data_IF_876125468105
#
_entry.id   IF_876125468105
#
_cell.length_a   1.000
_cell.length_b   1.000
_cell.length_c   1.000
_cell.angle_alpha   90.00
_cell.angle_beta   90.00
_cell.angle_gamma   90.00
#
_symmetry.space_group_name_H-M   'P 1'
#
loop_
_entity.id
_entity.type
_entity.pdbx_description
1 polymer ?
#
# COMPACT_ATOMS: atom_id res chain seq x y z
N UNK A 1 7.08 -11.70 14.93
CA UNK A 1 7.28 -10.48 15.07
C UNK A 1 6.34 -9.78 14.39
N UNK A 2 5.64 -8.27 14.83
CA UNK A 2 4.88 -7.89 14.74
C UNK A 2 5.05 -6.86 13.31
N UNK A 3 4.19 -6.69 12.81
CA UNK A 3 4.14 -5.76 11.66
C UNK A 3 4.65 -4.06 11.96
N UNK A 4 4.65 -3.36 10.83
CA UNK A 4 5.10 -1.70 11.99
C UNK A 4 4.00 -1.28 12.17
N UNK A 5 2.76 -1.45 11.70
CA UNK A 5 1.34 -1.53 11.96
C UNK A 5 0.50 -2.70 12.07
N UNK A 6 0.47 -3.10 12.97
CA UNK A 6 0.03 -4.75 13.21
C UNK A 6 -1.79 -4.00 13.86
N UNK A 7 -2.81 -5.21 12.81
CA UNK A 7 -4.16 -4.83 13.11
C UNK A 7 -4.83 -6.13 13.26
N UNK A 8 -5.14 -6.51 14.51
CA UNK A 8 -5.98 -7.57 14.70
C UNK A 8 -7.21 -7.21 15.04
N UNK A 9 -8.35 -7.44 13.92
CA UNK A 9 -9.61 -7.45 14.36
C UNK A 9 -10.03 -5.83 13.77
N UNK A 10 -9.03 -4.66 13.68
CA UNK A 10 -9.87 -3.53 13.07
C UNK A 10 -10.46 -3.32 11.63
N UNK A 11 -11.60 -2.95 12.65
CA UNK A 11 -12.98 -2.67 11.17
C UNK A 11 -12.89 -1.16 10.94
N UNK A 12 -13.26 -0.70 10.03
CA UNK A 12 -13.94 0.45 9.20
C UNK A 12 -13.37 1.43 9.50
N UNK A 13 -11.74 1.24 9.76
CA UNK A 13 -10.88 2.56 9.98
C UNK A 13 -10.27 3.02 8.52
N UNK A 14 -9.33 4.19 8.65
CA UNK A 14 -8.85 5.14 8.11
C UNK A 14 -7.53 4.78 8.56
N UNK A 15 -6.48 4.31 7.83
CA UNK A 15 -5.21 4.07 7.82
C UNK A 15 -4.66 4.88 6.41
N UNK A 16 -4.19 5.88 6.48
CA UNK A 16 -3.73 6.97 5.93
C UNK A 16 -2.30 8.08 6.48
N UNK A 17 -1.59 8.19 4.68
CA UNK A 17 -0.78 9.26 4.99
C UNK A 17 0.45 8.37 6.28
N UNK A 18 0.55 7.27 6.16
CA UNK A 18 1.53 6.66 7.13
C UNK A 18 2.85 6.52 5.94
N UNK A 19 3.85 6.84 6.69
CA UNK A 19 5.59 6.85 5.68
C UNK A 19 6.03 5.70 6.66
N UNK A 20 5.99 4.59 6.25
CA UNK A 20 7.00 3.03 6.83
C UNK A 20 8.00 2.68 5.88
N UNK A 21 9.17 2.64 6.62
CA UNK A 21 10.63 2.27 5.56
C UNK A 21 11.49 1.84 6.70
N UNK A 22 11.74 0.69 5.97
CA UNK A 22 13.44 -0.09 6.40
C UNK A 22 12.39 -1.24 7.25
N UNK A 23 11.43 -1.72 7.03
CA UNK A 23 10.89 -2.54 7.83
C UNK A 23 11.41 -3.78 7.40
N UNK A 24 11.86 -4.70 8.97
CA UNK A 24 12.13 -5.90 8.65
C UNK A 24 11.14 -7.13 8.85
N UNK A 25 9.73 -7.00 9.57
CA UNK A 25 8.86 -7.95 9.62
C UNK A 25 7.65 -6.98 8.47
N UNK A 26 6.14 -7.38 8.28
CA UNK A 26 5.44 -6.61 7.69
C UNK A 26 5.26 -5.49 7.36
N UNK A 27 4.95 -4.47 6.41
CA UNK A 27 4.87 -2.78 6.86
C UNK A 27 3.45 -2.39 7.48
N UNK A 28 2.46 -3.04 7.02
CA UNK A 28 0.97 -3.02 7.37
C UNK A 28 0.63 -4.54 7.59
N UNK A 29 -0.08 -5.35 8.20
CA UNK A 29 -0.42 -6.96 8.40
C UNK A 29 -1.82 -6.48 9.14
N UNK A 30 -2.98 -6.96 8.61
CA UNK A 30 -4.42 -7.38 8.51
C UNK A 30 -4.51 -8.74 8.90
N UNK A 31 -5.24 -8.90 10.25
CA UNK A 31 -5.42 -11.11 10.45
C UNK A 31 -6.22 -10.57 11.49
N UNK A 32 -6.22 -12.20 11.67
CA UNK A 32 -7.83 -12.31 13.12
C UNK A 32 -6.80 -12.91 14.61
N UNK A 33 -5.74 -12.62 14.57
CA UNK A 33 -4.82 -12.80 15.70
C UNK A 33 -5.03 -14.61 16.39
N UNK A 34 -4.95 -15.43 15.18
CA UNK A 34 -5.43 -16.54 15.30
C UNK A 34 -6.32 -17.33 15.78
N UNK A 35 -7.51 -16.08 16.65
CA UNK A 35 -8.63 -16.51 16.64
C UNK A 35 -9.93 -17.18 15.81
N UNK A 36 -9.61 -17.32 14.52
CA UNK A 36 -10.80 -17.22 13.40
C UNK A 36 -11.03 -16.57 12.25
N UNK A 37 -11.13 -17.15 11.51
CA UNK A 37 -11.51 -15.89 9.90
C UNK A 37 -12.80 -14.81 10.47
N UNK A 38 -13.53 -15.14 11.04
CA UNK A 38 -14.57 -14.02 11.42
C UNK A 38 -13.97 -12.87 12.18
N UNK A 39 -12.66 -12.78 13.11
CA UNK A 39 -12.50 -12.07 13.53
C UNK A 39 -11.07 -11.22 12.47
N UNK A 40 -10.61 -11.68 11.54
CA UNK A 40 -10.19 -10.59 10.59
C UNK A 40 -10.59 -9.57 10.44
N UNK A 41 -9.14 -8.49 9.61
CA UNK A 41 -9.45 -7.25 9.67
C UNK A 41 -11.02 -6.74 8.82
N UNK A 42 -11.71 -5.65 8.57
CA UNK A 42 -12.48 -5.37 8.08
C UNK A 42 -12.97 -4.35 7.68
N UNK A 43 -13.36 -3.78 5.95
CA UNK A 43 -13.90 -2.34 5.87
C UNK A 43 -12.96 -1.24 5.97
N UNK A 44 -11.94 -1.75 5.85
CA UNK A 44 -10.52 -0.56 6.39
C UNK A 44 -10.12 0.01 4.68
N UNK A 45 -9.92 1.35 4.97
CA UNK A 45 -9.40 2.16 4.15
C UNK A 45 -7.84 1.74 4.20
N UNK A 46 -7.22 1.91 3.57
CA UNK A 46 -5.22 1.53 3.67
C UNK A 46 -5.32 2.95 2.55
N UNK A 47 -5.25 3.89 2.61
CA UNK A 47 -5.19 4.76 1.03
C UNK A 47 -4.01 6.00 1.29
N UNK A 48 -3.64 6.62 0.51
CA UNK A 48 -2.37 7.34 0.40
C UNK A 48 -1.25 6.89 1.80
N UNK A 49 -0.73 5.95 1.50
CA UNK A 49 0.68 5.71 2.40
C UNK A 49 1.39 5.12 1.52
N UNK A 50 2.89 5.21 2.48
CA UNK A 50 4.01 5.22 1.21
C UNK A 50 4.94 4.15 2.47
N UNK A 51 5.01 2.94 2.11
CA UNK A 51 5.75 1.45 2.88
C UNK A 51 6.97 1.19 1.40
N UNK A 52 8.00 0.84 2.26
CA UNK A 52 9.28 0.75 1.70
C UNK A 52 9.91 -0.49 2.69
N UNK A 53 9.84 -1.89 2.14
CA UNK A 53 10.54 -2.22 3.17
C UNK A 53 12.23 -2.93 2.89
N UNK A 54 12.84 -3.21 3.63
CA UNK A 54 13.60 -3.70 4.13
C UNK A 54 13.68 -5.26 2.83
N UNK A 55 15.24 -6.06 2.44
CA UNK A 55 15.49 -6.75 1.70
C UNK A 55 15.07 -7.80 2.34
N UNK A 56 15.33 -7.59 3.72
CA UNK A 56 14.80 -9.11 4.63
C UNK A 56 13.39 -9.10 5.72
N UNK A 57 12.93 -8.33 4.65
CA UNK A 57 10.89 -7.60 5.05
C UNK A 57 10.37 -8.72 4.75
N UNK A 58 9.05 -8.66 4.89
CA UNK A 58 7.97 -9.46 4.67
C UNK A 58 7.33 -8.10 3.80
N UNK A 59 5.85 -8.80 3.41
CA UNK A 59 5.61 -7.77 1.96
C UNK A 59 5.03 -6.61 2.92
N UNK A 60 5.12 -5.56 2.12
CA UNK A 60 4.99 -4.04 2.69
C UNK A 60 2.93 -4.00 2.80
N UNK A 61 2.72 -5.07 2.52
CA UNK A 61 0.73 -5.20 2.84
C UNK A 61 0.82 -6.66 3.25
N UNK A 62 0.09 -6.47 4.33
CA UNK A 62 -0.56 -8.25 4.20
C UNK A 62 -2.25 -8.02 5.01
N UNK A 63 -3.30 -8.81 3.99
CA UNK A 63 -4.19 -9.16 4.73
C UNK A 63 -5.07 -10.33 4.22
N UNK A 64 -4.59 -11.01 5.42
CA UNK A 64 -5.10 -12.74 5.37
C UNK A 64 -5.83 -12.91 6.92
N UNK A 65 -6.63 -14.31 6.70
CA UNK A 65 -7.47 -14.89 7.66
C UNK A 65 -8.75 -14.11 7.98
N UNK A 66 -9.04 -14.10 7.16
CA UNK A 66 -10.34 -13.38 7.03
C UNK A 66 -10.66 -11.64 6.39
N UNK A 67 -9.51 -11.16 6.25
CA UNK A 67 -9.69 -9.83 6.34
C UNK A 67 -10.49 -9.49 5.06
N UNK A 68 -11.55 -9.14 5.32
CA UNK A 68 -12.43 -8.55 4.08
C UNK A 68 -12.53 -7.23 4.23
N UNK A 69 -13.34 -6.82 2.68
CA UNK A 69 -13.91 -5.88 2.35
C UNK A 69 -12.86 -4.51 1.91
N UNK A 70 -11.85 -4.74 2.63
CA UNK A 70 -10.81 -3.59 2.63
C UNK A 70 -10.33 -3.02 1.25
N UNK A 71 -9.75 -1.90 1.40
CA UNK A 71 -9.96 -0.71 0.12
C UNK A 71 -8.49 -0.71 0.60
N UNK A 72 -7.05 -0.56 -1.00
CA UNK A 72 -6.17 -0.51 -0.98
C UNK A 72 -5.93 1.03 -1.97
N UNK A 73 -6.25 1.83 -1.75
CA UNK A 73 -5.86 2.86 -3.00
C UNK A 73 -4.77 3.87 -2.64
N UNK A 74 -4.53 4.46 -4.01
CA UNK A 74 -3.22 5.33 -3.82
C UNK A 74 -1.79 5.07 -2.73
N UNK A 75 -1.39 3.52 -2.75
CA UNK A 75 -0.17 3.58 -1.83
C UNK A 75 1.01 3.26 -2.74
N UNK A 76 2.02 3.85 -2.09
CA UNK A 76 3.31 3.37 -2.72
C UNK A 76 3.79 1.94 -1.81
N UNK A 77 3.56 0.64 -2.28
CA UNK A 77 4.01 -0.67 -1.69
C UNK A 77 5.14 -1.21 -2.31
N UNK A 78 6.50 -0.77 -1.61
CA UNK A 78 7.73 -1.32 -2.22
C UNK A 78 8.60 -2.89 -1.40
N UNK A 79 8.81 -3.51 -1.94
CA UNK A 79 9.83 -4.51 -1.05
C UNK A 79 10.94 -4.51 -1.88
N UNK A 80 12.03 -4.21 -1.35
CA UNK A 80 13.20 -4.37 -1.80
C UNK A 80 14.42 -5.62 -1.66
N UNK A 81 13.43 -6.53 -1.21
CA UNK A 81 14.47 -7.64 -1.20
C UNK A 81 13.09 -9.07 -2.45
N UNK A 82 13.26 -10.35 -1.78
CA UNK A 82 12.38 -11.88 -2.29
C UNK A 82 11.09 -11.22 -2.19
N UNK A 83 10.17 -10.62 -1.32
CA UNK A 83 8.86 -10.52 -0.80
C UNK A 83 8.10 -9.51 -1.80
N UNK A 84 6.79 -9.14 -1.72
CA UNK A 84 6.19 -8.63 -2.75
C UNK A 84 5.69 -6.86 -2.55
N UNK A 85 4.37 -6.47 -3.11
CA UNK A 85 3.71 -5.23 -2.32
C UNK A 85 2.67 -5.67 -1.74
N UNK A 86 1.81 -6.65 -1.77
CA UNK A 86 0.45 -7.09 -1.23
C UNK A 86 0.35 -9.06 -1.34
N UNK A 87 -0.06 -9.33 -0.02
CA UNK A 87 0.06 -10.93 0.36
C UNK A 87 -1.55 -10.64 1.28
N UNK A 88 -2.03 -11.75 -0.20
CA UNK A 88 -3.92 -12.16 0.43
C UNK A 88 -3.86 -13.79 0.82
N UNK A 89 -5.00 -13.92 1.30
CA UNK A 89 -5.22 -15.51 1.38
C UNK A 89 -6.86 -15.32 0.71
N UNK A 90 -7.07 -16.60 0.22
CA UNK A 90 -8.49 -16.86 -0.09
C UNK A 90 -9.54 -16.40 0.77
N UNK A 91 -9.36 -16.14 1.80
CA UNK A 91 -10.56 -16.15 2.67
C UNK A 91 -10.52 -14.66 3.05
N UNK A 92 -9.54 -13.72 2.76
CA UNK A 92 -9.85 -12.53 2.58
C UNK A 92 -10.10 -11.81 1.06
N UNK A 93 -10.14 -11.98 0.62
CA UNK A 93 -10.08 -11.47 -0.68
C UNK A 93 -12.02 -11.03 -0.96
N UNK A 94 -12.48 -11.88 -0.77
CA UNK A 94 -14.17 -11.08 -1.16
C UNK A 94 -14.40 -9.54 -0.53
N UNK A 95 -14.41 -9.16 -1.33
CA UNK A 95 -14.83 -7.20 -1.68
C UNK A 95 -13.74 -6.56 -1.42
N UNK A 96 -12.04 -7.67 -1.26
CA UNK A 96 -11.10 -6.20 -1.41
C UNK A 96 -10.90 -5.64 -2.68
N UNK A 97 -10.57 -4.52 -2.69
CA UNK A 97 -10.80 -3.12 -3.60
C UNK A 97 -9.62 -3.02 -3.58
N UNK A 98 -8.25 -3.38 -4.90
CA UNK A 98 -6.84 -2.86 -4.94
C UNK A 98 -6.83 -2.50 -6.21
N UNK A 99 -6.88 -0.66 -6.19
CA UNK A 99 -6.11 0.08 -7.14
C UNK A 99 -5.57 1.56 -7.13
N UNK A 100 -4.84 1.83 -8.20
CA UNK A 100 -4.63 2.84 -8.18
C UNK A 100 -2.81 3.21 -7.23
N UNK A 101 -2.25 2.15 -6.97
CA UNK A 101 -1.32 2.06 -6.09
C UNK A 101 0.07 2.30 -7.34
N UNK A 102 1.62 1.93 -6.13
CA UNK A 102 2.82 1.98 -7.28
C UNK A 102 3.16 0.63 -6.12
N UNK A 103 3.44 -0.94 -6.94
CA UNK A 103 3.76 -1.75 -7.04
C UNK A 103 5.38 -2.58 -7.64
N UNK A 104 5.78 -3.44 -6.50
CA UNK A 104 6.52 -4.44 -7.35
C UNK A 104 5.66 -5.37 -8.27
N UNK A 105 6.23 -5.94 -9.22
CA UNK A 105 5.28 -7.07 -9.91
C UNK A 105 5.73 -8.33 -9.39
N UNK A 106 5.20 -8.34 -8.15
CA UNK A 106 5.07 -9.28 -7.34
C UNK A 106 4.35 -9.18 -5.70
N UNK A 107 2.76 -9.68 -5.95
CA UNK A 107 2.04 -10.36 -4.98
C UNK A 107 1.80 -11.52 -4.88
N UNK A 108 1.20 -11.73 -3.59
CA UNK A 108 1.15 -13.27 -2.55
C UNK A 108 -0.03 -13.76 -2.62
N UNK A 109 -0.55 -15.06 -2.88
CA UNK A 109 -1.87 -15.69 -3.07
C UNK A 109 -1.28 -16.65 -2.11
N UNK A 110 -1.44 -16.52 -0.28
CA UNK A 110 -0.92 -17.66 0.37
C UNK A 110 0.73 -18.25 -0.35
N UNK A 111 1.51 -17.37 -0.17
CA UNK A 111 2.64 -17.64 -0.47
C UNK A 111 3.16 -18.14 -1.81
N UNK A 112 2.08 -18.02 -2.71
CA UNK A 112 1.94 -18.26 -4.65
C UNK A 112 2.08 -16.94 -5.17
N UNK A 113 3.95 -16.97 -5.34
CA UNK A 113 4.11 -15.53 -5.90
C UNK A 113 3.32 -15.20 -7.81
N UNK A 114 2.74 -14.03 -7.80
CA UNK A 114 1.93 -13.63 -8.77
C UNK A 114 2.55 -12.47 -9.35
N UNK A 115 2.02 -12.32 -10.66
CA UNK A 115 2.70 -10.83 -11.18
C UNK A 115 1.31 -9.89 -10.99
N UNK A 116 1.57 -8.23 -11.68
CA UNK A 116 0.48 -7.42 -11.39
C UNK A 116 -0.73 -8.10 -12.54
N UNK A 117 -0.13 -8.37 -13.62
CA UNK A 117 -0.85 -8.89 -14.49
C UNK A 117 -2.16 -10.23 -14.53
N UNK A 118 -0.93 -10.76 -13.75
CA UNK A 118 -2.15 -12.03 -12.66
C UNK A 118 -3.41 -11.59 -11.58
N UNK A 119 -2.56 -10.73 -10.98
CA UNK A 119 -3.60 -9.83 -9.74
C UNK A 119 -4.48 -9.17 -10.99
N UNK A 120 -4.48 -8.43 -11.82
CA UNK A 120 -5.51 -7.97 -12.62
C UNK A 120 -6.77 -9.12 -12.74
N UNK A 121 -6.26 -10.44 -13.51
CA UNK A 121 -6.95 -11.62 -13.78
C UNK A 121 -7.83 -12.24 -12.86
N UNK A 122 -7.54 -11.65 -11.33
CA UNK A 122 -8.27 -11.84 -10.43
C UNK A 122 -9.37 -10.80 -9.76
N UNK A 123 -9.56 -9.91 -10.83
CA UNK A 123 -10.41 -8.58 -10.82
C UNK A 123 -10.14 -7.54 -10.25
N UNK A 124 -8.90 -7.74 -9.86
CA UNK A 124 -8.40 -6.18 -9.31
C UNK A 124 -7.29 -5.27 -10.14
N UNK A 125 -6.92 -4.21 -9.60
CA UNK A 125 -6.54 -3.29 -10.05
C UNK A 125 -5.97 -2.81 -11.73
N UNK A 126 -6.94 -2.21 -11.91
CA UNK A 126 -6.77 -1.64 -13.35
C UNK A 126 -5.81 -0.71 -13.64
N UNK A 127 -5.44 0.77 -12.66
CA UNK A 127 -4.45 1.19 -12.68
C UNK A 127 -3.49 1.64 -12.47
N UNK A 128 -2.96 0.35 -11.15
CA UNK A 128 -1.56 0.37 -10.63
C UNK A 128 -0.40 0.56 -11.66
N UNK A 129 0.68 1.13 -11.47
CA UNK A 129 1.53 1.03 -11.61
C UNK A 129 3.10 0.34 -10.99
N UNK A 130 3.53 0.21 -12.40
CA UNK A 130 5.23 -0.79 -11.87
C UNK A 130 6.17 0.38 -10.84
N UNK A 131 6.40 -0.25 -9.79
CA UNK A 131 7.68 0.23 -9.47
C UNK A 131 8.88 0.74 -9.77
N UNK A 132 9.61 2.10 -10.76
CA UNK A 132 10.12 2.37 -11.47
C UNK A 132 11.23 2.05 -10.71
N UNK A 133 11.65 2.22 -9.66
CA UNK A 133 12.96 2.72 -8.96
C UNK A 133 13.23 3.09 -7.88
N UNK A 134 13.50 3.27 -6.19
CA UNK A 134 13.17 4.19 -5.55
C UNK A 134 13.44 5.72 -6.08
N UNK A 135 14.76 5.43 -6.31
CA UNK A 135 15.33 7.19 -7.37
C UNK A 135 14.57 7.87 -7.86
N UNK A 136 13.74 6.89 -8.80
CA UNK A 136 12.59 7.57 -9.68
C UNK A 136 11.06 8.12 -9.00
N UNK A 137 11.13 7.30 -8.19
CA UNK A 137 9.94 8.12 -7.19
C UNK A 137 10.25 9.33 -6.31
N UNK A 138 11.43 9.10 -5.59
CA UNK A 138 11.95 9.60 -4.55
C UNK A 138 13.06 10.63 -4.59
N UNK A 139 12.78 12.15 -3.49
CA UNK A 139 14.52 12.78 -3.71
C UNK A 139 15.36 12.36 -3.16
N UNK A 140 15.53 11.15 -1.73
CA UNK A 140 16.95 11.06 -1.35
C UNK A 140 16.33 9.70 -0.59
N UNK A 141 16.03 8.49 -0.93
CA UNK A 141 15.40 7.55 -0.15
C UNK A 141 16.42 6.93 0.41
N UNK A 142 17.89 6.70 0.72
CA UNK A 142 19.02 6.26 1.40
C UNK A 142 19.11 7.62 2.23
N UNK A 143 19.09 8.73 2.09
CA UNK A 143 18.55 10.26 3.33
C UNK A 143 17.31 9.88 3.58
N UNK A 144 16.74 8.86 3.80
CA UNK A 144 14.80 8.60 4.17
C UNK A 144 14.02 10.11 4.11
N UNK A 145 14.40 10.57 2.62
CA UNK A 145 13.41 12.04 2.27
C UNK A 145 12.79 10.54 0.86
N UNK A 146 11.25 10.83 1.72
CA UNK A 146 10.60 10.20 0.70
C UNK A 146 9.30 10.72 0.00
N UNK A 147 9.73 12.81 0.25
CA UNK A 147 9.00 12.73 -0.85
C UNK A 147 9.24 12.86 -2.33
N UNK A 148 8.21 12.71 -2.69
CA UNK A 148 8.09 12.49 -4.42
C UNK A 148 8.85 13.74 -5.25
N UNK A 149 10.24 12.67 -6.08
CA UNK A 149 10.63 13.34 -6.93
C UNK A 149 9.75 14.29 -8.04
N UNK A 150 10.56 15.65 -8.31
CA UNK A 150 9.94 15.71 -9.52
C UNK A 150 9.80 15.14 -10.97
N UNK A 151 9.23 14.45 -11.68
CA UNK A 151 8.72 13.37 -12.43
C UNK A 151 9.13 12.22 -12.16
N UNK A 152 8.47 12.03 -10.69
CA UNK A 152 8.53 10.81 -10.08
C UNK A 152 6.63 10.38 -10.88
N UNK A 153 6.62 9.15 -11.41
CA UNK A 153 5.30 8.72 -11.73
C UNK A 153 4.05 8.79 -11.54
N UNK A 154 4.72 9.05 -9.68
CA UNK A 154 3.35 8.63 -8.85
C UNK A 154 2.92 10.32 -8.98
N UNK A 155 3.09 11.22 -9.16
CA UNK A 155 2.70 12.66 -9.35
C UNK A 155 1.64 12.35 -10.03
N UNK A 156 0.06 13.36 -10.38
CA UNK A 156 -1.29 12.74 -10.87
C UNK A 156 -1.58 11.33 -11.15
N UNK A 157 -1.05 10.36 -10.55
CA UNK A 157 -0.97 9.02 -10.77
C UNK A 157 -2.35 8.45 -10.25
N UNK A 158 -3.01 9.23 -8.86
CA UNK A 158 -3.86 9.00 -8.14
C UNK A 158 -5.47 8.89 -8.15
N UNK A 159 -6.15 8.50 -7.59
CA UNK A 159 -7.54 8.82 -7.89
C UNK A 159 -8.04 9.32 -6.39
N UNK A 160 -9.05 10.40 -6.39
CA UNK A 160 -10.05 11.18 -5.10
C UNK A 160 -10.32 9.80 -4.17
N UNK A 161 -10.10 9.91 -3.06
CA UNK A 161 -10.92 9.46 -2.11
C UNK A 161 -10.90 9.56 -0.73
N UNK A 162 -12.63 9.61 -0.43
CA UNK A 162 -12.75 10.25 0.66
C UNK A 162 -12.02 9.82 1.56
N UNK A 163 -11.93 10.46 2.78
CA UNK A 163 -11.27 10.81 3.87
C UNK A 163 -9.64 11.46 4.05
N UNK A 164 -9.41 11.70 2.97
CA UNK A 164 -7.71 12.05 3.15
C UNK A 164 -7.85 13.35 2.34
N UNK A 165 -7.34 14.55 3.10
CA UNK A 165 -8.22 15.41 2.35
C UNK A 165 -6.82 16.61 2.31
N UNK A 166 -5.49 16.15 2.90
CA UNK A 166 -3.87 16.26 3.12
C UNK A 166 -2.99 15.26 3.17
N UNK A 167 -1.89 15.23 2.62
CA UNK A 167 -0.24 14.70 2.68
C UNK A 167 -0.32 14.68 4.27
N UNK A 168 1.03 13.90 4.51
CA UNK A 168 1.57 13.62 5.67
C UNK A 168 2.14 14.72 6.23
N UNK A 169 2.67 16.10 4.95
CA UNK A 169 2.98 17.54 5.37
C UNK A 169 1.90 19.06 5.85
N UNK A 170 0.60 18.03 5.62
CA UNK A 170 -0.43 19.03 5.92
C UNK A 170 -1.11 19.93 4.58
N UNK A 171 -0.09 19.10 3.31
CA UNK A 171 -0.50 19.67 2.28
C UNK A 171 -1.77 19.18 1.31
N UNK A 172 -3.11 20.45 1.35
CA UNK A 172 -4.25 19.81 0.39
C UNK A 172 -4.31 18.96 -0.56
N UNK A 173 -4.48 18.29 -0.87
CA UNK A 173 -4.97 17.19 -2.14
C UNK A 173 -6.28 17.78 -2.92
N UNK A 174 -5.85 17.74 -4.05
CA UNK A 174 -5.11 17.42 -5.00
C UNK A 174 -4.33 18.71 -4.92
N UNK A 175 -3.21 18.96 -4.97
CA UNK A 175 -1.95 19.91 -6.03
C UNK A 175 -2.67 20.37 -7.07
N UNK A 176 -2.49 19.12 -7.80
CA UNK A 176 -2.27 19.25 -9.72
C UNK A 176 -3.57 18.62 -9.84
N UNK A 177 -4.19 17.98 -11.09
CA UNK A 177 -5.08 17.21 -11.89
C UNK A 177 -5.20 16.50 -11.01
N UNK A 178 -4.99 15.50 -9.89
CA UNK A 178 -5.10 14.80 -9.74
C UNK A 178 -4.69 14.27 -8.09
N UNK A 179 -4.49 13.29 -7.30
CA UNK A 179 -4.30 12.94 -5.95
C UNK A 179 -2.82 12.57 -6.17
N UNK A 180 -1.92 12.39 -5.76
CA UNK A 180 -0.09 12.01 -5.69
C UNK A 180 -0.56 10.59 -5.31
N UNK A 181 0.00 9.20 -5.82
CA UNK A 181 0.31 7.99 -5.08
C UNK A 181 1.25 8.03 -4.24
N UNK A 182 1.20 8.00 -2.94
CA UNK A 182 1.70 7.32 -1.65
C UNK A 182 1.25 8.76 -0.62
N UNK A 183 2.15 9.23 0.44
CA UNK A 183 1.85 9.68 1.33
C UNK A 183 2.43 11.27 1.18
N UNK A 184 2.82 11.63 0.45
CA UNK A 184 3.08 13.29 0.14
C UNK A 184 2.46 13.49 -1.27
N UNK A 185 1.93 14.84 -1.40
CA UNK A 185 1.74 15.54 -2.47
C UNK A 185 2.54 16.30 -2.94
N UNK A 186 2.65 16.72 -3.89
CA UNK A 186 3.87 17.46 -4.47
C UNK A 186 3.21 18.94 -4.85
N UNK A 187 3.63 20.12 -4.10
CA UNK A 187 3.24 21.33 -4.29
C UNK A 187 3.22 21.81 -5.56
N UNK A 188 2.77 22.30 -6.54
CA UNK A 188 2.62 22.90 -7.47
C UNK A 188 3.00 24.48 -7.37
N UNK A 189 3.45 25.35 -8.11
CA UNK A 189 4.18 26.36 -7.48
C UNK A 189 2.90 27.25 -8.17
#
# INVERSE_FOLDING_TARGET
GGAAINLASVRNSLISNNLLHNNHASGIAGWDDGVGNTFGTRGNRFFNNTIVQAPDGRFALVLINGSINNQVKNNILIHTGARGSIETDASSRPGLISDYNVVNNRFSLNETFITLAQWRAYGYDLHSILNPGLATLFVNPTGANYHLKTGSPAINAGVTVTGVIDDIDGNPRPQGLRYDIGADEVLVP
#
